data_IF_478339570273
#
_entry.id   IF_478339570273
#
_cell.length_a   1.000
_cell.length_b   1.000
_cell.length_c   1.000
_cell.angle_alpha   90.00
_cell.angle_beta   90.00
_cell.angle_gamma   90.00
#
_symmetry.space_group_name_H-M   'P 1'
#
loop_
_entity.id
_entity.type
_entity.pdbx_description
1 polymer ?
#
# COMPACT_ATOMS: atom_id res chain seq x y z
N UNK A 1 -5.98 20.53 19.15
CA UNK A 1 -6.93 19.53 18.97
C UNK A 1 -6.13 18.72 18.14
N UNK A 2 -6.02 17.45 18.43
CA UNK A 2 -4.89 16.91 17.93
C UNK A 2 -5.14 16.54 16.36
N UNK A 3 -4.17 17.21 15.69
CA UNK A 3 -4.23 16.74 14.21
C UNK A 3 -4.15 14.80 13.77
N UNK A 4 -4.47 14.18 14.35
CA UNK A 4 -4.16 13.05 13.99
C UNK A 4 -5.05 12.14 13.94
N UNK A 5 -5.93 12.50 12.92
CA UNK A 5 -6.95 11.84 11.52
C UNK A 5 -6.61 10.40 11.49
N UNK A 6 -6.46 9.67 11.15
CA UNK A 6 -6.10 8.61 10.22
C UNK A 6 -7.32 8.96 9.11
N UNK A 7 -6.10 8.74 7.60
CA UNK A 7 -7.17 9.14 6.66
C UNK A 7 -6.54 7.82 5.36
N UNK A 8 -6.25 6.95 6.24
CA UNK A 8 -5.69 5.35 5.11
C UNK A 8 -5.25 4.18 6.50
N UNK A 9 -6.07 3.14 6.20
CA UNK A 9 -5.76 2.09 6.54
C UNK A 9 -6.12 0.45 6.16
N UNK A 10 -4.85 -0.22 5.81
CA UNK A 10 -5.21 -1.01 5.10
C UNK A 10 -4.77 -2.44 6.30
N UNK A 11 -4.99 -3.71 6.38
CA UNK A 11 -3.92 -4.59 7.36
C UNK A 11 -4.43 -5.92 6.09
N UNK A 12 -3.28 -6.64 6.41
CA UNK A 12 -2.99 -7.67 5.57
C UNK A 12 -3.13 -8.11 4.44
N UNK A 13 -3.51 -7.17 3.11
CA UNK A 13 -3.91 -6.79 2.11
C UNK A 13 -2.80 -7.98 1.01
N UNK A 14 -3.52 -8.52 0.70
CA UNK A 14 -2.61 -9.67 -0.41
C UNK A 14 -2.83 -9.41 -1.70
N UNK A 15 -2.67 -9.23 -2.79
CA UNK A 15 -2.82 -8.82 -4.68
C UNK A 15 -2.13 -10.07 -5.15
N UNK A 16 -3.28 -10.40 -6.32
CA UNK A 16 -2.31 -11.11 -7.47
C UNK A 16 -2.39 -10.43 -9.10
N UNK A 17 -1.70 -10.69 -9.93
CA UNK A 17 -2.28 -10.18 -11.12
C UNK A 17 -2.67 -11.13 -12.04
N UNK A 18 -3.59 -11.54 -12.04
CA UNK A 18 -4.34 -12.06 -13.49
C UNK A 18 -3.96 -11.49 -14.74
N UNK A 19 -3.97 -12.40 -15.94
CA UNK A 19 -4.11 -13.94 -15.71
C UNK A 19 -2.47 -15.05 -15.38
N UNK A 20 -1.57 -14.21 -14.85
CA UNK A 20 -0.40 -14.60 -14.71
C UNK A 20 -0.03 -15.22 -13.12
N UNK A 21 -1.41 -15.28 -12.58
CA UNK A 21 -1.36 -15.40 -11.32
C UNK A 21 -0.30 -15.08 -10.19
N UNK A 22 0.38 -14.27 -10.32
CA UNK A 22 1.65 -13.56 -9.56
C UNK A 22 1.09 -12.96 -8.61
N UNK A 23 1.30 -13.41 -7.70
CA UNK A 23 1.19 -12.11 -6.42
C UNK A 23 2.21 -11.33 -6.13
N UNK A 24 1.86 -10.31 -6.19
CA UNK A 24 2.73 -8.76 -6.31
C UNK A 24 2.53 -7.97 -4.98
N UNK A 25 1.15 -8.14 -4.47
CA UNK A 25 1.44 -7.84 -2.51
C UNK A 25 1.01 -8.87 -2.00
N UNK A 26 1.89 -9.20 -0.64
CA UNK A 26 1.82 -9.73 0.16
C UNK A 26 2.04 -9.38 1.14
N UNK A 27 0.51 -9.69 2.33
CA UNK A 27 0.61 -9.50 3.73
C UNK A 27 0.73 -8.18 3.93
N UNK A 28 0.51 -7.07 2.89
CA UNK A 28 0.86 -5.34 3.42
C UNK A 28 0.38 -4.73 4.18
N UNK A 29 0.41 -4.35 5.32
CA UNK A 29 -0.03 -3.64 6.56
C UNK A 29 0.39 -2.20 6.17
N UNK A 30 -0.46 -0.76 6.49
CA UNK A 30 -0.02 0.54 5.92
C UNK A 30 -1.45 1.26 7.04
N UNK A 31 -1.11 2.42 7.25
CA UNK A 31 -1.58 3.31 7.94
C UNK A 31 -1.33 4.91 7.85
N UNK A 32 -2.24 5.56 7.77
CA UNK A 32 -1.58 6.93 7.78
C UNK A 32 -2.45 8.37 8.17
N UNK A 33 -2.01 9.00 9.03
CA UNK A 33 -2.31 10.37 8.80
C UNK A 33 -2.68 11.18 8.38
N UNK A 34 -3.61 12.32 8.62
CA UNK A 34 -4.02 13.61 7.60
C UNK A 34 -2.47 14.39 7.43
N UNK A 35 -2.42 14.54 6.57
CA UNK A 35 -1.25 15.52 6.07
C UNK A 35 -0.12 14.79 5.91
N UNK A 36 0.24 13.41 6.11
CA UNK A 36 1.06 12.84 5.59
C UNK A 36 1.91 12.52 4.47
N UNK A 37 3.07 13.21 4.07
CA UNK A 37 3.82 13.26 2.81
C UNK A 37 3.94 11.76 2.83
N UNK A 38 3.92 11.06 1.85
CA UNK A 38 5.02 9.46 1.66
C UNK A 38 5.25 9.30 0.90
N UNK A 39 6.40 9.18 0.31
CA UNK A 39 7.17 8.18 -0.74
C UNK A 39 7.24 6.56 -0.68
N UNK A 40 7.23 6.16 -2.00
CA UNK A 40 6.71 4.64 -2.15
C UNK A 40 7.93 4.53 -2.97
N UNK A 41 9.23 3.83 -2.49
CA UNK A 41 10.57 3.60 -3.55
C UNK A 41 10.63 1.74 -3.35
N UNK A 42 11.55 1.54 -4.69
CA UNK A 42 11.66 0.38 -4.74
C UNK A 42 11.83 -0.50 -6.32
N UNK A 43 12.25 -1.65 -6.39
CA UNK A 43 12.86 -1.63 -8.09
C UNK A 43 11.11 -2.04 -8.75
N UNK A 44 11.73 -2.11 -10.11
CA UNK A 44 10.84 -2.39 -11.03
C UNK A 44 9.95 -3.33 -11.13
N UNK A 45 8.59 -3.42 -10.75
CA UNK A 45 7.50 -4.73 -10.77
C UNK A 45 7.48 -5.26 -9.02
N UNK A 46 8.41 -4.44 -7.97
CA UNK A 46 8.00 -4.81 -6.69
C UNK A 46 6.65 -4.58 -5.86
N UNK A 47 5.45 -3.85 -7.08
CA UNK A 47 3.88 -3.55 -6.26
C UNK A 47 3.96 -1.96 -5.85
N UNK A 48 4.64 -1.52 -5.96
CA UNK A 48 4.84 0.04 -6.04
C UNK A 48 3.46 0.48 -6.57
N UNK A 49 3.11 0.69 -7.75
CA UNK A 49 2.37 0.77 -8.65
C UNK A 49 0.93 0.49 -8.24
N UNK A 50 1.00 -0.84 -8.08
CA UNK A 50 -0.11 -1.83 -7.59
C UNK A 50 -0.49 -1.53 -6.16
N UNK A 51 0.31 -1.21 -4.81
CA UNK A 51 -0.32 -0.53 -3.82
C UNK A 51 -0.87 0.77 -3.54
N UNK A 52 -0.71 0.89 -5.11
CA UNK A 52 -1.58 2.56 -5.29
C UNK A 52 -3.54 2.56 -5.47
N UNK A 53 -3.77 1.58 -5.80
CA UNK A 53 -5.02 0.93 -6.62
C UNK A 53 -5.48 -0.13 -5.76
#
# INVERSE_FOLDING_TARGET
MSDQQVIYSMVGVGRVHPPSNKPVLRDITLGFYYGAKIGVLGLNGSGKSTLRR
#
